data_IF_054786749045
#
_entry.id   IF_054786749045
#
_cell.length_a   1.000
_cell.length_b   1.000
_cell.length_c   1.000
_cell.angle_alpha   90.00
_cell.angle_beta   90.00
_cell.angle_gamma   90.00
#
_symmetry.space_group_name_H-M   'P 1'
#
loop_
_entity.id
_entity.type
_entity.pdbx_description
1 polymer ?
#
# COMPACT_ATOMS: atom_id res chain seq x y z
N UNK A 1 2.88 5.10 13.15
CA UNK A 1 4.14 5.47 12.58
C UNK A 1 4.14 5.32 10.97
N UNK A 2 4.82 5.92 10.20
CA UNK A 2 5.36 5.79 8.74
C UNK A 2 6.28 5.05 8.68
N UNK A 3 5.92 3.94 7.53
CA UNK A 3 6.74 2.97 7.19
C UNK A 3 7.33 2.74 5.75
N UNK A 4 8.68 3.62 5.67
CA UNK A 4 9.08 4.38 4.63
C UNK A 4 9.38 2.95 3.46
N UNK A 5 9.63 1.61 4.10
CA UNK A 5 10.04 0.33 3.25
C UNK A 5 9.06 -0.17 2.52
N UNK A 6 7.72 -0.07 3.68
CA UNK A 6 6.45 -0.15 3.07
C UNK A 6 5.87 0.85 1.85
N UNK A 7 5.98 1.58 2.03
CA UNK A 7 5.77 2.75 0.99
C UNK A 7 6.43 2.73 -0.80
N UNK A 8 7.75 2.14 -0.20
CA UNK A 8 8.69 1.91 -1.43
C UNK A 8 8.28 0.95 -2.27
N UNK A 9 7.99 -0.15 -1.70
CA UNK A 9 7.63 -1.94 -1.99
C UNK A 9 6.28 -1.28 -2.88
N UNK A 10 5.11 -0.28 -2.02
CA UNK A 10 3.80 -0.32 -2.60
C UNK A 10 4.03 0.29 -4.00
N UNK A 11 5.29 1.66 -4.11
CA UNK A 11 5.27 2.32 -5.52
C UNK A 11 6.23 1.08 -6.41
N UNK A 12 6.85 0.21 -5.85
CA UNK A 12 7.48 -0.89 -7.16
C UNK A 12 6.64 -1.51 -7.56
N UNK A 13 5.07 -2.04 -7.09
CA UNK A 13 4.02 -2.56 -7.33
C UNK A 13 3.29 -1.80 -8.19
N UNK A 14 3.48 -0.28 -7.84
CA UNK A 14 2.63 0.54 -8.92
C UNK A 14 3.33 0.88 -10.20
N UNK A 15 4.75 0.52 -10.34
CA UNK A 15 5.81 0.72 -11.61
C UNK A 15 5.24 -0.44 -12.27
N UNK A 16 5.39 -1.50 -11.72
CA UNK A 16 5.04 -3.26 -12.42
C UNK A 16 3.49 -2.85 -13.21
N UNK A 17 2.68 -2.17 -12.54
CA UNK A 17 1.18 -2.11 -13.28
C UNK A 17 1.20 -1.05 -14.48
N UNK A 18 2.30 -0.63 -14.42
CA UNK A 18 2.48 0.57 -15.61
C UNK A 18 1.29 2.61 -15.36
N UNK A 19 1.44 2.06 -13.70
CA UNK A 19 0.09 2.97 -13.41
C UNK A 19 0.66 4.78 -13.79
N UNK A 20 -0.09 5.27 -14.31
CA UNK A 20 0.56 6.99 -14.18
C UNK A 20 0.89 7.48 -13.17
N UNK A 21 1.94 8.29 -13.73
CA UNK A 21 2.70 9.23 -12.56
C UNK A 21 1.74 10.08 -11.85
N UNK A 22 0.66 10.74 -11.97
CA UNK A 22 -0.05 11.45 -11.48
C UNK A 22 -0.66 10.69 -10.49
N UNK A 23 -1.29 9.69 -10.80
CA UNK A 23 -1.81 8.30 -9.80
C UNK A 23 -0.93 7.97 -8.43
N UNK A 24 0.74 7.51 -8.86
CA UNK A 24 1.69 7.53 -8.06
C UNK A 24 1.75 8.55 -6.90
N UNK A 25 1.64 10.19 -7.37
CA UNK A 25 1.68 11.12 -7.03
C UNK A 25 0.77 11.27 -5.97
N UNK A 26 -0.19 11.11 -6.28
CA UNK A 26 -1.55 11.21 -5.22
C UNK A 26 -1.49 10.01 -4.56
N UNK A 27 -1.00 9.00 -4.29
CA UNK A 27 -0.38 8.11 -3.85
C UNK A 27 0.13 8.26 -2.43
N UNK A 28 1.46 8.67 -3.08
CA UNK A 28 2.59 9.42 -1.95
C UNK A 28 2.13 10.45 -1.15
N UNK A 29 1.12 11.67 -1.60
CA UNK A 29 0.47 12.76 -1.23
C UNK A 29 -0.50 12.04 0.30
N UNK A 30 -1.40 11.19 -0.12
CA UNK A 30 -2.69 10.20 0.49
C UNK A 30 -1.38 9.51 1.63
N UNK A 31 -0.79 8.94 1.51
CA UNK A 31 0.17 8.20 2.70
C UNK A 31 0.87 9.27 2.98
N UNK A 32 1.46 10.32 2.78
CA UNK A 32 1.77 11.62 3.90
C UNK A 32 1.04 12.07 4.87
N UNK A 33 0.10 12.02 4.69
CA UNK A 33 -1.32 11.98 5.07
C UNK A 33 -1.94 11.74 6.49
N UNK A 34 -1.58 10.40 6.41
CA UNK A 34 -1.81 8.92 7.00
C UNK A 34 -1.94 9.48 8.46
N UNK A 35 -2.57 8.89 9.28
CA UNK A 35 -2.61 9.34 10.70
C UNK A 35 -1.88 7.91 11.31
N UNK A 36 -1.38 8.12 12.71
CA UNK A 36 -0.92 6.95 13.26
C UNK A 36 -1.71 5.31 13.60
N UNK A 37 -2.72 5.92 13.60
CA UNK A 37 -4.11 4.93 13.78
C UNK A 37 -4.41 4.42 12.81
N UNK A 38 -4.61 4.98 11.08
CA UNK A 38 -4.91 4.63 9.53
C UNK A 38 -4.31 3.76 9.74
N UNK A 39 -5.08 2.72 8.67
CA UNK A 39 -4.59 1.28 8.15
C UNK A 39 -3.95 1.87 6.36
N UNK A 40 -2.40 1.15 6.57
CA UNK A 40 -2.07 1.80 4.76
C UNK A 40 -3.20 1.61 3.91
N UNK A 41 -3.31 2.58 2.59
CA UNK A 41 -4.53 2.19 2.04
C UNK A 41 -3.42 1.62 0.65
N UNK A 42 -4.45 0.23 -0.38
CA UNK A 42 -4.15 -0.33 -1.27
C UNK A 42 -4.08 0.37 -2.61
N UNK A 43 -2.28 0.93 -2.99
CA UNK A 43 -2.28 1.60 -4.14
C UNK A 43 -2.96 0.94 -5.20
N UNK A 44 -3.28 -0.27 -5.38
CA UNK A 44 -4.10 -0.73 -6.82
C UNK A 44 -5.47 -0.23 -6.60
N UNK A 45 -6.11 0.26 -5.45
CA UNK A 45 -7.54 0.01 -5.21
C UNK A 45 -7.76 1.83 -5.65
N UNK A 46 -6.70 2.32 -5.07
CA UNK A 46 -6.31 4.38 -4.94
C UNK A 46 -6.39 4.09 -6.87
N UNK A 47 -5.59 3.94 -7.61
CA UNK A 47 -5.48 4.51 -9.22
C UNK A 47 -7.18 3.76 -9.85
N UNK A 48 -7.75 2.99 -8.65
CA UNK A 48 -9.15 3.12 -9.66
C UNK A 48 -10.40 4.05 -8.64
N UNK A 49 -9.57 4.85 -8.11
CA UNK A 49 -10.50 5.96 -7.26
C UNK A 49 -11.21 5.47 -5.98
N UNK A 50 -10.88 4.23 -5.24
CA UNK A 50 -11.00 3.27 -4.34
C UNK A 50 -9.96 3.32 -3.26
N UNK A 51 -10.49 3.58 -1.98
CA UNK A 51 -9.55 3.79 -1.21
C UNK A 51 -10.57 2.75 0.42
N UNK A 52 -9.26 1.10 0.02
CA UNK A 52 -9.32 0.09 0.80
C UNK A 52 -8.29 -0.30 1.40
N UNK A 53 -8.87 -0.52 2.89
CA UNK A 53 -7.66 -0.45 3.67
C UNK A 53 -6.77 -1.50 3.38
N UNK A 54 -5.52 -1.83 3.49
CA UNK A 54 -4.43 -2.90 3.85
C UNK A 54 -4.75 -3.89 4.98
N UNK A 55 -4.74 -5.09 5.31
CA UNK A 55 -4.74 -6.09 6.43
C UNK A 55 -3.49 -6.55 6.25
N UNK A 56 -3.05 -6.75 7.48
CA UNK A 56 -1.87 -7.44 8.09
C UNK A 56 -2.36 -8.86 7.58
N UNK A 57 -1.31 -9.69 7.20
CA UNK A 57 -1.80 -11.42 7.45
C UNK A 57 -0.55 -11.78 8.36
N UNK A 58 -0.51 -12.22 9.37
CA UNK A 58 0.28 -12.89 10.50
C UNK A 58 0.34 -13.96 9.89
N UNK A 59 2.09 -14.47 9.60
CA UNK A 59 2.55 -15.75 9.27
C UNK A 59 4.09 -15.78 9.87
N UNK A 60 4.71 -16.65 9.65
CA UNK A 60 6.34 -17.06 9.16
C UNK A 60 6.81 -15.73 8.31
N UNK A 61 6.41 -15.25 7.42
CA UNK A 61 6.92 -14.21 6.41
C UNK A 61 5.35 -12.86 6.85
N UNK A 62 5.02 -12.16 7.42
CA UNK A 62 4.09 -10.75 7.82
C UNK A 62 4.14 -9.91 6.44
N UNK A 63 2.96 -9.97 6.13
CA UNK A 63 2.42 -9.80 4.38
C UNK A 63 1.53 -9.04 4.66
N UNK A 64 1.40 -8.01 3.57
CA UNK A 64 0.18 -7.01 3.29
C UNK A 64 -0.84 -7.69 2.41
N UNK A 65 -2.02 -7.50 2.86
CA UNK A 65 -3.09 -7.78 1.65
C UNK A 65 -4.43 -6.92 2.00
N UNK A 66 -4.60 -6.66 0.58
CA UNK A 66 -6.24 -5.68 -0.05
C UNK A 66 -6.92 -6.91 0.24
N UNK A 67 -8.17 -6.86 1.13
CA UNK A 67 -9.06 -7.76 1.09
C UNK A 67 -10.39 -7.53 -0.44
N UNK A 68 -10.11 -6.53 -0.81
CA UNK A 68 -11.03 -5.99 -2.08
C UNK A 68 -10.35 -6.29 -3.56
N UNK A 69 -8.94 -6.17 -3.36
CA UNK A 69 -8.69 -6.43 -4.57
C UNK A 69 -7.70 -8.14 -4.89
N UNK A 70 -7.99 -8.22 -3.68
CA UNK A 70 -7.32 -9.54 -3.21
C UNK A 70 -5.64 -9.82 -3.48
N UNK A 71 -4.72 -8.06 -3.74
CA UNK A 71 -3.23 -8.31 -4.15
C UNK A 71 -2.76 -8.37 -2.49
N UNK A 72 -1.72 -9.08 -2.72
CA UNK A 72 -0.76 -9.79 -1.66
C UNK A 72 0.61 -9.00 -1.86
N UNK A 73 1.29 -8.67 -0.71
CA UNK A 73 2.08 -7.36 -1.02
C UNK A 73 2.90 -8.33 -0.15
N UNK A 74 4.12 -8.68 -0.50
CA UNK A 74 5.76 -9.53 -0.07
C UNK A 74 6.45 -9.01 0.85
N UNK A 75 5.79 -7.73 2.05
CA UNK A 75 6.77 -6.40 2.07
C UNK A 75 7.18 -7.17 3.72
N UNK A 76 8.13 -7.24 4.28
CA UNK A 76 8.78 -7.72 5.30
C UNK A 76 7.80 -6.56 6.75
N UNK A 77 7.44 -6.86 7.23
CA UNK A 77 6.92 -6.02 8.39
C UNK A 77 8.09 -6.10 9.26
N UNK A 78 8.53 -4.34 9.08
CA UNK A 78 9.55 -3.65 10.18
C UNK A 78 8.68 -3.94 11.56
N UNK A 79 9.15 -4.88 12.88
CA UNK A 79 8.49 -5.07 13.80
C UNK A 79 9.41 -3.82 14.56
#
# INVERSE_FOLDING_TARGET
MQNPKLLHGLLDDLELIDAATEAKDAFVERWRRLRPQESYPCPICFTRGEEQPLAVLSGQMARYACPACRTLYALPLEM
#
